data_IF_077411788218
#
_entry.id   IF_077411788218
#
_cell.length_a   1.000
_cell.length_b   1.000
_cell.length_c   1.000
_cell.angle_alpha   90.00
_cell.angle_beta   90.00
_cell.angle_gamma   90.00
#
_symmetry.space_group_name_H-M   'P 1'
#
loop_
_entity.id
_entity.type
_entity.pdbx_description
1 polymer ?
#
# COMPACT_ATOMS: atom_id res chain seq x y z
N UNK A 1 -2.12 -20.91 16.34
CA UNK A 1 -0.60 -19.86 16.83
C UNK A 1 -1.04 -18.26 16.64
N UNK A 2 -0.51 -17.13 16.76
CA UNK A 2 -0.98 -16.05 16.48
C UNK A 2 -0.16 -15.60 15.24
N UNK A 3 -0.79 -14.84 14.43
CA UNK A 3 -0.07 -14.17 13.30
C UNK A 3 1.82 -13.60 13.43
N UNK A 4 1.91 -12.63 14.22
CA UNK A 4 2.57 -12.68 14.85
C UNK A 4 2.95 -11.74 15.98
N UNK A 5 4.00 -11.79 16.92
CA UNK A 5 4.49 -11.41 18.42
C UNK A 5 4.05 -10.07 18.51
N UNK A 6 2.74 -10.11 19.23
CA UNK A 6 1.98 -8.87 20.10
C UNK A 6 0.87 -8.27 19.44
N UNK A 7 0.49 -9.62 18.62
CA UNK A 7 -1.06 -9.62 17.98
C UNK A 7 -2.20 -9.93 18.94
N UNK A 8 -3.40 -8.31 18.93
CA UNK A 8 -4.20 -8.22 19.94
C UNK A 8 -5.66 -8.68 18.66
N UNK A 9 -5.98 -9.63 19.43
CA UNK A 9 -7.64 -10.35 18.30
C UNK A 9 -9.06 -8.86 18.71
N UNK A 10 -9.58 -8.47 17.72
CA UNK A 10 -10.66 -7.67 18.07
C UNK A 10 -10.33 -5.89 18.12
N UNK A 11 -8.85 -5.75 18.04
CA UNK A 11 -8.50 -3.86 17.94
C UNK A 11 -8.86 -3.40 16.97
N UNK A 12 -8.78 -2.57 17.02
CA UNK A 12 -9.06 -1.16 15.29
C UNK A 12 -7.90 -2.18 14.45
N UNK A 13 -7.77 -1.68 12.92
CA UNK A 13 -6.86 -1.72 12.29
C UNK A 13 -5.47 -0.54 12.67
N UNK A 14 -5.79 0.29 13.34
CA UNK A 14 -5.08 1.61 13.32
C UNK A 14 -3.76 0.35 14.63
N UNK A 15 -4.47 0.20 15.79
CA UNK A 15 -4.50 -0.51 17.06
C UNK A 15 -3.63 -1.68 16.92
N UNK A 16 -3.67 -2.38 15.75
CA UNK A 16 -2.90 -3.72 15.15
C UNK A 16 -1.68 -3.47 14.34
N UNK A 17 -1.47 -2.15 13.65
CA UNK A 17 -0.47 -1.62 13.35
C UNK A 17 0.41 -1.26 14.63
N UNK A 18 0.03 -0.49 15.52
CA UNK A 18 1.06 -0.29 16.78
C UNK A 18 1.33 -1.38 17.48
N UNK A 19 0.61 -2.17 17.40
CA UNK A 19 0.72 -3.80 18.08
C UNK A 19 2.16 -4.43 17.44
N UNK A 20 2.80 -4.34 16.07
CA UNK A 20 3.82 -4.50 15.33
C UNK A 20 4.99 -4.38 16.05
N UNK A 21 5.62 -5.18 15.87
CA UNK A 21 7.11 -5.51 16.54
C UNK A 21 7.46 -3.95 15.75
N UNK A 22 8.51 -3.20 16.09
CA UNK A 22 9.32 -2.25 15.36
C UNK A 22 10.24 -3.29 14.27
N UNK A 23 11.10 -4.05 14.50
CA UNK A 23 11.80 -4.94 13.70
C UNK A 23 10.60 -5.19 12.68
N UNK A 24 9.63 -5.56 12.84
CA UNK A 24 8.06 -6.44 11.70
C UNK A 24 7.70 -4.58 10.72
N UNK A 25 7.83 -3.25 11.62
CA UNK A 25 7.47 -2.52 10.95
C UNK A 25 8.76 -2.05 10.00
N UNK A 26 9.33 -2.03 10.33
CA UNK A 26 11.55 -1.58 9.47
C UNK A 26 11.28 -2.74 8.48
N UNK A 27 11.14 -3.95 8.99
CA UNK A 27 10.81 -5.04 7.47
C UNK A 27 9.75 -5.01 6.62
N UNK A 28 8.96 -4.31 6.88
CA UNK A 28 7.91 -3.53 5.67
C UNK A 28 8.03 -2.43 4.93
N UNK A 29 8.56 -1.38 5.89
CA UNK A 29 9.30 -0.58 5.18
C UNK A 29 10.34 -0.51 4.51
N UNK A 30 11.36 -1.34 4.85
CA UNK A 30 12.26 -1.60 3.70
C UNK A 30 12.02 -2.87 2.83
N UNK A 31 11.35 -3.53 2.29
CA UNK A 31 10.36 -4.04 1.59
C UNK A 31 9.68 -2.93 0.35
N UNK A 32 9.04 -2.26 0.91
CA UNK A 32 8.28 -1.10 0.25
C UNK A 32 9.37 -0.75 -0.47
N UNK A 33 10.41 0.23 0.17
CA UNK A 33 11.28 0.84 -0.04
C UNK A 33 12.42 0.32 -1.41
N UNK A 34 12.80 -1.28 -1.05
CA UNK A 34 12.94 -1.55 -1.71
C UNK A 34 12.38 -2.28 -3.23
N UNK A 35 10.81 -2.38 -3.57
CA UNK A 35 10.29 -2.20 -4.40
C UNK A 35 10.32 -0.85 -5.06
N UNK A 36 9.86 -0.17 -4.25
CA UNK A 36 9.83 1.41 -5.03
C UNK A 36 10.84 1.44 -5.89
N UNK A 37 12.41 1.44 -5.29
CA UNK A 37 13.43 2.13 -5.83
C UNK A 37 13.73 1.03 -6.85
N UNK A 38 13.24 -0.32 -6.94
CA UNK A 38 13.39 -0.96 -8.67
C UNK A 38 12.54 -0.94 -9.20
N UNK A 39 11.22 -0.10 -9.13
CA UNK A 39 10.39 0.33 -9.80
C UNK A 39 10.64 1.71 -10.88
N UNK A 40 11.79 2.84 -10.24
CA UNK A 40 12.54 3.93 -11.02
C UNK A 40 13.75 3.11 -11.35
N UNK A 41 14.48 2.42 -10.25
CA UNK A 41 16.29 3.09 -11.22
C UNK A 41 16.56 1.28 -11.32
N UNK A 42 16.19 0.43 -10.38
CA UNK A 42 16.89 -0.87 -11.09
C UNK A 42 16.33 -1.72 -11.87
N UNK A 43 15.37 -1.28 -12.56
CA UNK A 43 14.63 -2.09 -13.40
C UNK A 43 15.16 -1.28 -15.43
N UNK A 44 16.53 -0.61 -15.17
CA UNK A 44 17.45 0.40 -16.01
C UNK A 44 17.59 -0.66 -17.27
N UNK A 45 17.11 -1.70 -17.78
CA UNK A 45 17.38 -2.30 -18.51
C UNK A 45 16.80 -1.74 -20.14
N UNK A 46 17.14 -2.31 -20.90
CA UNK A 46 16.22 -1.87 -22.41
C UNK A 46 15.12 -2.11 -22.17
N UNK A 47 14.68 -2.79 -21.82
CA UNK A 47 12.53 -3.03 -21.91
C UNK A 47 11.99 -2.71 -20.88
N UNK A 48 12.71 -1.35 -20.02
CA UNK A 48 11.98 -0.16 -19.45
C UNK A 48 12.25 1.23 -19.35
N UNK A 49 11.34 1.99 -20.23
CA UNK A 49 11.57 3.31 -20.36
C UNK A 49 10.91 3.80 -18.81
N UNK A 50 11.85 4.76 -18.13
CA UNK A 50 11.59 5.75 -16.86
C UNK A 50 10.30 6.90 -17.46
N UNK A 51 9.28 6.74 -16.59
CA UNK A 51 8.20 7.45 -16.95
C UNK A 51 8.55 8.95 -17.55
N UNK A 52 9.09 9.73 -17.01
CA UNK A 52 9.73 10.88 -17.21
C UNK A 52 10.42 10.57 -18.63
N UNK A 53 11.00 9.93 -19.30
CA UNK A 53 11.55 9.97 -20.34
C UNK A 53 10.54 9.08 -21.21
N UNK A 54 9.48 9.34 -21.09
CA UNK A 54 8.38 8.47 -22.41
C UNK A 54 7.78 7.19 -22.32
N UNK A 55 8.00 6.82 -20.61
CA UNK A 55 7.34 5.82 -20.69
C UNK A 55 5.77 6.04 -20.06
N UNK A 56 4.92 4.87 -19.79
CA UNK A 56 4.32 5.20 -19.42
C UNK A 56 3.61 4.81 -17.69
N UNK A 57 3.31 6.15 -17.09
CA UNK A 57 2.89 6.17 -15.70
C UNK A 57 2.27 5.52 -15.27
N UNK A 58 2.84 5.04 -14.05
CA UNK A 58 2.16 3.67 -13.07
C UNK A 58 2.48 2.31 -13.46
N UNK A 59 3.12 2.06 -14.77
CA UNK A 59 3.86 1.15 -15.11
C UNK A 59 5.35 0.10 -14.72
N UNK A 60 4.42 -0.96 -13.56
CA UNK A 60 5.85 -1.34 -12.48
C UNK A 60 6.47 -2.73 -13.54
N UNK A 61 7.65 -2.58 -13.81
CA UNK A 61 8.39 -3.46 -14.55
C UNK A 61 8.32 -4.80 -13.79
N UNK A 62 8.36 -5.67 -14.60
CA UNK A 62 8.67 -7.00 -14.56
C UNK A 62 9.95 -7.43 -13.22
N UNK A 63 9.38 -7.94 -12.54
CA UNK A 63 10.43 -8.70 -11.42
C UNK A 63 10.78 -10.05 -11.25
N UNK A 64 10.11 -10.68 -12.20
CA UNK A 64 10.28 -12.54 -12.56
C UNK A 64 11.77 -12.67 -12.99
N UNK A 65 12.81 -13.45 -12.23
CA UNK A 65 14.10 -13.97 -12.86
C UNK A 65 15.04 -13.17 -12.27
N UNK A 66 15.04 -12.23 -11.59
CA UNK A 66 15.22 -10.89 -10.87
C UNK A 66 16.17 -11.17 -9.76
N UNK A 67 17.28 -10.93 -9.51
CA UNK A 67 17.98 -11.38 -8.27
C UNK A 67 18.77 -12.96 -8.44
N UNK A 68 19.20 -13.01 -9.11
CA UNK A 68 20.02 -14.26 -10.04
C UNK A 68 18.68 -15.52 -10.01
N UNK A 69 17.59 -15.36 -10.12
CA UNK A 69 16.16 -15.86 -10.30
C UNK A 69 15.73 -16.45 -8.96
N UNK A 70 16.02 -15.78 -8.04
CA UNK A 70 15.57 -15.75 -6.59
C UNK A 70 14.08 -15.86 -6.81
N UNK A 71 13.87 -14.78 -7.70
CA UNK A 71 12.33 -14.05 -7.65
C UNK A 71 11.76 -14.49 -8.95
N UNK A 72 10.34 -15.80 -8.62
CA UNK A 72 10.18 -16.22 -9.37
C UNK A 72 8.50 -15.82 -10.21
N UNK A 73 7.96 -15.09 -9.04
CA UNK A 73 6.62 -14.27 -9.38
C UNK A 73 6.78 -13.08 -9.83
N UNK A 74 5.92 -12.43 -10.93
CA UNK A 74 5.74 -10.49 -11.23
C UNK A 74 4.72 -10.37 -9.63
N UNK A 75 5.16 -8.55 -9.66
CA UNK A 75 4.56 -8.24 -8.50
C UNK A 75 2.56 -7.90 -9.06
N UNK A 76 2.46 -7.27 -10.19
CA UNK A 76 1.06 -7.53 -10.92
C UNK A 76 0.98 -8.49 -11.42
N UNK A 77 1.12 -9.51 -12.29
CA UNK A 77 0.80 -10.59 -12.68
C UNK A 77 1.58 -12.03 -11.80
N UNK A 78 1.17 -12.09 -10.85
CA UNK A 78 2.30 -13.19 -9.92
C UNK A 78 2.19 -14.89 -10.72
N UNK A 79 0.94 -15.14 -11.16
CA UNK A 79 0.58 -16.49 -12.56
C UNK A 79 0.43 -15.79 -13.65
N UNK A 80 0.57 -14.78 -14.66
CA UNK A 80 0.70 -15.14 -15.42
C UNK A 80 -0.58 -14.69 -16.56
N UNK A 81 -1.62 -14.62 -15.83
CA UNK A 81 -3.15 -14.79 -15.95
C UNK A 81 -3.05 -13.44 -17.31
N UNK A 82 -2.53 -12.81 -17.55
CA UNK A 82 -2.40 -11.93 -19.43
C UNK A 82 -3.25 -10.42 -18.39
N UNK A 83 -3.28 -10.23 -17.45
CA UNK A 83 -3.94 -8.86 -16.53
C UNK A 83 -2.84 -7.62 -17.59
N UNK A 84 -1.80 -7.74 -17.90
CA UNK A 84 -1.53 -6.62 -18.73
C UNK A 84 -1.41 -7.14 -20.57
N UNK A 85 -1.89 -7.87 -21.02
CA UNK A 85 -2.37 -8.66 -22.57
C UNK A 85 -3.57 -8.17 -22.32
N UNK A 86 -3.72 -6.96 -22.68
CA UNK A 86 -5.45 -6.38 -22.94
C UNK A 86 -5.31 -5.55 -23.90
N UNK A 87 -6.59 -5.85 -25.18
CA UNK A 87 -6.24 -4.35 -26.42
C UNK A 87 -6.36 -3.30 -25.95
N UNK A 88 -5.89 -2.24 -26.81
CA UNK A 88 -5.33 -0.68 -26.25
C UNK A 88 -6.76 -0.22 -25.89
N UNK A 89 -8.04 -0.42 -26.25
CA UNK A 89 -9.01 0.54 -25.71
C UNK A 89 -9.62 -0.37 -24.31
N UNK A 90 -9.70 -1.68 -24.30
CA UNK A 90 -9.44 -2.01 -22.88
C UNK A 90 -8.55 -1.98 -21.59
N UNK A 91 -7.27 -1.56 -22.38
CA UNK A 91 -6.18 -1.13 -21.61
C UNK A 91 -6.16 0.59 -20.93
N UNK A 92 -7.01 1.36 -21.59
CA UNK A 92 -7.26 2.61 -21.78
C UNK A 92 -8.43 2.69 -20.93
N UNK A 93 -9.67 2.04 -21.43
CA UNK A 93 -10.67 2.13 -20.09
C UNK A 93 -10.37 1.49 -18.56
N UNK A 94 -9.57 0.36 -18.19
CA UNK A 94 -8.79 -0.04 -17.18
C UNK A 94 -8.38 1.20 -16.52
N UNK A 95 -7.15 1.86 -17.08
CA UNK A 95 -6.43 2.97 -16.69
C UNK A 95 -7.54 4.08 -16.12
N UNK A 96 -8.24 4.14 -17.13
CA UNK A 96 -9.55 5.81 -16.26
C UNK A 96 -10.04 4.77 -14.92
N UNK A 97 -11.04 3.21 -15.24
CA UNK A 97 -11.26 3.12 -14.25
C UNK A 97 -9.93 2.83 -12.38
N UNK A 98 -8.88 2.87 -13.10
CA UNK A 98 -7.83 2.84 -11.78
C UNK A 98 -7.63 4.09 -11.20
N UNK A 99 -7.69 4.73 -11.81
CA UNK A 99 -7.87 6.45 -11.42
C UNK A 99 -9.15 6.97 -10.55
N UNK A 100 -10.54 6.45 -11.62
CA UNK A 100 -11.55 6.75 -10.49
C UNK A 100 -11.79 6.31 -9.13
N UNK A 101 -11.25 5.28 -9.33
CA UNK A 101 -12.01 3.90 -8.19
C UNK A 101 -10.32 4.65 -7.05
N UNK A 102 -9.25 4.79 -7.90
CA UNK A 102 -7.98 4.89 -6.70
C UNK A 102 -8.22 6.51 -5.80
N UNK A 103 -9.14 7.46 -6.57
CA UNK A 103 -9.59 8.79 -6.22
C UNK A 103 -10.48 8.48 -4.99
N UNK A 104 -11.45 7.80 -5.09
CA UNK A 104 -12.34 7.48 -4.23
C UNK A 104 -12.04 6.35 -3.27
N UNK A 105 -10.86 5.86 -3.63
CA UNK A 105 -10.06 4.98 -1.93
C UNK A 105 -9.74 6.10 -1.67
N UNK A 106 -9.20 7.27 -1.96
CA UNK A 106 -8.00 8.24 -1.09
C UNK A 106 -9.28 8.96 -0.32
N UNK A 107 -10.27 9.16 -1.28
CA UNK A 107 -11.70 10.17 -0.03
C UNK A 107 -11.72 9.03 1.12
N UNK A 108 -12.53 7.73 0.67
CA UNK A 108 -12.76 6.37 1.47
C UNK A 108 -12.06 6.09 3.00
N UNK A 109 -10.32 5.91 2.56
CA UNK A 109 -9.34 6.00 3.86
C UNK A 109 -9.45 7.38 4.29
N UNK A 110 -9.31 8.41 4.00
CA UNK A 110 -9.15 9.38 4.54
C UNK A 110 -10.53 9.90 5.81
N UNK A 111 -11.36 9.44 4.83
CA UNK A 111 -13.24 9.81 5.49
C UNK A 111 -12.68 8.64 6.96
N UNK A 112 -12.68 7.48 6.73
CA UNK A 112 -12.28 6.30 7.68
C UNK A 112 -11.24 6.57 9.00
N UNK A 113 -10.24 7.22 8.41
CA UNK A 113 -9.16 8.15 9.43
C UNK A 113 -9.71 9.13 10.01
N UNK A 114 -10.45 10.17 9.56
CA UNK A 114 -11.06 11.37 10.31
C UNK A 114 -12.07 10.72 11.20
N UNK A 115 -13.22 10.06 11.08
CA UNK A 115 -14.25 9.65 11.70
C UNK A 115 -13.35 8.94 12.93
N UNK A 116 -12.39 7.86 12.59
CA UNK A 116 -11.97 7.13 14.08
C UNK A 116 -11.03 7.71 14.66
N UNK A 117 -10.43 9.00 14.40
CA UNK A 117 -9.68 10.17 15.25
C UNK A 117 -10.78 11.17 15.52
N UNK A 118 -11.86 11.49 15.09
CA UNK A 118 -12.60 12.84 15.38
C UNK A 118 -14.41 12.09 15.31
N UNK A 119 -14.71 11.64 16.30
CA UNK A 119 -16.17 10.70 16.25
C UNK A 119 -16.66 11.95 15.78
N UNK A 120 -17.84 11.94 14.82
CA UNK A 120 -18.69 12.61 14.47
C UNK A 120 -18.69 13.13 12.59
N UNK A 121 -17.12 13.37 12.53
CA UNK A 121 -16.77 14.30 11.53
C UNK A 121 -17.15 13.86 10.05
N UNK A 122 -17.70 12.46 10.45
CA UNK A 122 -18.24 11.79 8.79
C UNK A 122 -19.94 11.69 8.78
N UNK A 123 -20.42 12.57 8.40
CA UNK A 123 -22.11 12.07 8.77
C UNK A 123 -22.44 10.96 8.48
N UNK A 124 -21.61 9.88 7.61
CA UNK A 124 -22.33 8.88 7.03
C UNK A 124 -21.73 7.51 7.99
N UNK A 125 -20.61 7.72 8.37
CA UNK A 125 -20.19 6.70 9.64
C UNK A 125 -20.51 6.90 10.81
N UNK A 126 -20.80 8.37 11.19
CA UNK A 126 -21.24 8.37 12.59
C UNK A 126 -22.56 7.75 13.19
N UNK A 127 -23.26 7.24 11.92
CA UNK A 127 -24.41 5.98 12.01
C UNK A 127 -24.14 5.14 12.44
N UNK A 128 -22.92 5.08 12.29
CA UNK A 128 -22.15 3.00 12.53
C UNK A 128 -21.97 3.29 14.01
N UNK A 129 -23.32 2.26 14.76
CA UNK A 129 -22.81 2.10 16.01
C UNK A 129 -21.63 1.25 16.31
N UNK A 130 -20.54 2.12 17.54
CA UNK A 130 -19.80 1.40 17.97
C UNK A 130 -18.48 1.13 17.04
N UNK A 131 -18.56 2.77 15.76
CA UNK A 131 -17.70 2.89 15.35
C UNK A 131 -15.99 3.12 15.71
N UNK A 132 -14.96 2.06 15.53
CA UNK A 132 -13.66 1.68 16.34
C UNK A 132 -12.92 3.62 16.46
N UNK A 133 -12.97 4.26 18.00
CA UNK A 133 -12.21 4.76 17.92
C UNK A 133 -10.71 4.77 18.22
N UNK A 134 -9.74 5.67 17.76
CA UNK A 134 -8.41 5.33 18.30
C UNK A 134 -7.71 6.91 18.38
N UNK A 135 -6.80 6.76 19.61
CA UNK A 135 -6.53 8.12 20.29
C UNK A 135 -5.18 8.15 19.65
N UNK A 136 -4.69 7.35 19.32
CA UNK A 136 -2.98 7.13 18.76
C UNK A 136 -2.44 8.07 17.21
N UNK A 137 -1.42 8.35 16.83
CA UNK A 137 -1.32 9.24 15.64
C UNK A 137 -0.64 8.06 14.68
N UNK A 138 -1.98 8.60 13.40
CA UNK A 138 -2.18 7.54 12.39
C UNK A 138 -0.38 7.67 11.75
N UNK A 139 -0.30 9.23 11.88
CA UNK A 139 0.90 9.43 10.67
C UNK A 139 2.71 9.67 11.39
N UNK A 140 2.42 8.68 12.61
CA UNK A 140 3.79 7.96 13.17
C UNK A 140 4.06 6.93 13.25
N UNK A 141 4.89 5.81 11.98
CA UNK A 141 4.93 4.68 11.99
C UNK A 141 5.73 4.05 12.90
N UNK A 142 6.14 4.54 13.85
CA UNK A 142 7.13 4.15 15.01
C UNK A 142 6.96 4.44 16.31
N UNK A 143 5.30 5.07 16.46
CA UNK A 143 4.67 5.01 17.68
C UNK A 143 4.13 3.87 18.35
N UNK A 144 3.94 3.58 19.36
CA UNK A 144 4.57 4.96 20.51
C UNK A 144 5.72 3.97 21.11
N UNK A 145 6.45 2.87 20.30
CA UNK A 145 7.87 2.70 20.49
C UNK A 145 8.92 3.69 20.67
N UNK A 146 8.95 5.13 19.53
CA UNK A 146 10.13 5.12 19.08
C UNK A 146 9.48 6.61 19.00
N UNK A 147 9.83 8.04 19.83
CA UNK A 147 9.64 9.46 19.99
C UNK A 147 10.58 10.33 19.36
N UNK A 148 10.36 11.21 18.95
CA UNK A 148 11.52 12.42 18.28
C UNK A 148 11.09 13.02 19.19
N UNK A 149 12.21 13.57 20.25
CA UNK A 149 11.83 14.34 21.36
C UNK A 149 12.54 15.92 20.93
N UNK A 150 12.03 16.48 20.17
CA UNK A 150 12.67 17.92 19.74
C UNK A 150 12.17 19.33 20.23
#
# INVERSE_FOLDING_TARGET
FAPYRGYVAGCTPQEQWDNIPVVGKLQILIAIGMLESYGEGAAAGPEYTHYMRGGQPGFYPDIKGKNNGQIQINLYDPFGFGFRDKPADKRARGLRSEILNGRAAMFGIMGFLAESKVPGSVPILSKIPGFPHYDGEVMAPFAPEIHLNF
#
